data_IF_066460647783
#
_entry.id   IF_066460647783
#
_cell.length_a   1.000
_cell.length_b   1.000
_cell.length_c   1.000
_cell.angle_alpha   90.00
_cell.angle_beta   90.00
_cell.angle_gamma   90.00
#
_symmetry.space_group_name_H-M   'P 1'
#
loop_
_entity.id
_entity.type
_entity.pdbx_description
1 polymer ?
#
# COMPACT_ATOMS: atom_id res chain seq x y z
N UNK A 1 -52.35 -40.70 -10.22
CA UNK A 1 -51.88 -41.75 -9.47
C UNK A 1 -50.95 -41.29 -8.92
N UNK A 2 -50.57 -41.85 -7.94
CA UNK A 2 -50.56 -42.60 -6.38
C UNK A 2 -48.71 -42.55 -6.89
N UNK A 3 -48.18 -42.11 -5.27
CA UNK A 3 -46.83 -42.53 -4.65
C UNK A 3 -46.05 -42.98 -5.27
N UNK A 4 -44.91 -42.21 -4.00
CA UNK A 4 -44.53 -43.04 -2.47
C UNK A 4 -43.47 -41.68 -2.44
N UNK A 5 -43.82 -41.21 -1.21
CA UNK A 5 -43.14 -40.63 -0.08
C UNK A 5 -42.63 -41.72 0.74
N UNK A 6 -41.28 -42.18 1.40
CA UNK A 6 -40.51 -42.27 2.50
C UNK A 6 -39.53 -42.89 2.23
N UNK A 7 -38.10 -42.31 2.97
CA UNK A 7 -37.93 -42.26 4.36
C UNK A 7 -36.33 -42.03 3.95
N UNK A 8 -36.20 -40.71 5.38
CA UNK A 8 -34.87 -40.62 5.70
C UNK A 8 -35.05 -39.84 6.39
N UNK A 9 -35.51 -40.49 8.10
CA UNK A 9 -35.65 -40.25 9.27
C UNK A 9 -35.04 -41.70 10.08
N UNK A 10 -34.21 -41.61 10.47
CA UNK A 10 -33.08 -42.68 11.55
C UNK A 10 -31.93 -42.96 11.08
N UNK A 11 -30.99 -41.89 11.59
CA UNK A 11 -29.17 -42.25 11.71
C UNK A 11 -28.83 -40.46 12.83
N UNK A 12 -29.61 -40.41 13.37
CA UNK A 12 -29.24 -39.28 14.55
C UNK A 12 -29.92 -39.82 15.93
N UNK A 13 -29.53 -41.11 16.60
CA UNK A 13 -29.78 -41.56 17.79
C UNK A 13 -28.80 -42.28 18.19
N UNK A 14 -27.42 -42.21 17.68
CA UNK A 14 -26.80 -43.65 18.44
C UNK A 14 -25.18 -42.85 18.57
N UNK A 15 -25.02 -41.51 18.87
CA UNK A 15 -23.91 -41.20 18.95
C UNK A 15 -23.65 -40.37 20.96
N UNK A 16 -24.94 -40.34 21.16
CA UNK A 16 -24.99 -39.90 22.73
C UNK A 16 -24.84 -40.66 23.58
N UNK A 17 -24.81 -41.83 23.64
CA UNK A 17 -24.69 -42.79 24.85
C UNK A 17 -22.80 -43.76 25.22
N UNK A 18 -21.69 -43.17 24.51
CA UNK A 18 -21.47 -43.78 24.94
C UNK A 18 -20.01 -42.91 25.62
N UNK A 19 -20.44 -41.84 25.87
CA UNK A 19 -19.48 -40.91 26.44
C UNK A 19 -19.30 -40.52 27.74
N UNK A 20 -20.00 -41.12 28.88
CA UNK A 20 -20.30 -41.15 30.28
C UNK A 20 -20.05 -42.11 31.27
N UNK A 21 -19.02 -42.73 31.04
CA UNK A 21 -18.49 -44.13 31.44
C UNK A 21 -16.47 -44.40 31.71
N UNK A 22 -16.07 -42.79 31.37
CA UNK A 22 -14.78 -43.34 31.67
C UNK A 22 -14.35 -42.14 32.51
N UNK A 23 -14.71 -41.23 33.29
CA UNK A 23 -14.55 -40.38 34.53
C UNK A 23 -14.88 -40.90 36.57
N UNK A 24 -14.17 -41.88 36.21
CA UNK A 24 -13.77 -42.63 37.80
C UNK A 24 -13.01 -43.78 37.73
N UNK A 25 -11.94 -43.03 38.09
CA UNK A 25 -10.60 -43.50 38.85
C UNK A 25 -9.09 -42.93 39.04
N UNK A 26 -8.90 -42.18 39.14
CA UNK A 26 -7.57 -41.75 39.99
C UNK A 26 -7.66 -41.23 40.96
N UNK A 27 -6.39 -40.89 41.92
CA UNK A 27 -6.57 -40.69 43.37
C UNK A 27 -5.69 -39.28 43.13
N UNK A 28 -6.46 -38.45 44.18
CA UNK A 28 -5.85 -37.36 44.74
C UNK A 28 -5.25 -37.18 44.87
N UNK A 29 -3.86 -36.82 44.49
CA UNK A 29 -2.33 -36.31 45.16
C UNK A 29 -2.41 -34.80 45.41
N UNK A 30 -2.41 -34.56 46.64
CA UNK A 30 -1.85 -33.23 47.44
C UNK A 30 -0.73 -32.95 46.16
N UNK A 31 -0.85 -31.68 45.62
CA UNK A 31 0.00 -30.67 45.36
C UNK A 31 -0.15 -29.32 45.87
N UNK A 32 0.69 -28.64 46.40
CA UNK A 32 0.72 -27.21 46.76
C UNK A 32 0.67 -26.44 45.92
N UNK A 33 -0.40 -25.27 46.37
CA UNK A 33 -0.60 -24.00 45.98
C UNK A 33 0.50 -23.67 45.42
N UNK A 34 1.10 -23.75 43.92
CA UNK A 34 1.58 -22.62 43.42
C UNK A 34 1.09 -21.25 43.32
N UNK A 35 1.78 -20.10 43.24
CA UNK A 35 1.25 -19.26 43.04
C UNK A 35 0.84 -18.62 41.45
N UNK A 36 0.28 -18.18 40.92
CA UNK A 36 0.05 -17.60 39.70
C UNK A 36 1.05 -16.99 39.09
N UNK A 37 1.92 -17.42 38.28
CA UNK A 37 2.94 -16.52 37.70
C UNK A 37 2.61 -15.36 37.12
N UNK A 38 3.36 -13.96 37.49
CA UNK A 38 3.04 -13.15 36.98
C UNK A 38 2.92 -12.76 35.71
N UNK A 39 2.17 -12.39 34.98
CA UNK A 39 1.88 -11.67 33.75
C UNK A 39 3.17 -11.78 32.59
N UNK A 40 3.58 -12.41 31.45
CA UNK A 40 4.33 -11.87 31.02
C UNK A 40 4.84 -10.37 30.64
N UNK A 41 5.91 -10.20 31.72
CA UNK A 41 6.39 -8.73 31.25
C UNK A 41 6.02 -8.36 30.02
N UNK A 42 5.70 -7.36 29.04
CA UNK A 42 5.45 -7.02 27.58
C UNK A 42 7.06 -6.72 27.23
N UNK A 43 8.08 -7.80 26.92
CA UNK A 43 8.93 -7.72 26.20
C UNK A 43 9.24 -6.47 25.83
N UNK A 44 9.41 -4.71 25.30
CA UNK A 44 9.42 -4.13 24.34
C UNK A 44 10.07 -4.73 23.36
N UNK A 45 9.38 -4.51 21.88
CA UNK A 45 10.60 -4.61 21.03
C UNK A 45 11.37 -4.00 20.48
N UNK A 46 12.84 -4.93 19.88
CA UNK A 46 14.09 -4.51 19.85
C UNK A 46 13.73 -2.71 19.41
N UNK A 47 14.58 -1.98 20.13
CA UNK A 47 14.32 -0.47 19.44
C UNK A 47 15.59 -0.37 18.04
N UNK A 48 15.41 -0.74 17.20
CA UNK A 48 15.57 -0.25 15.95
C UNK A 48 16.20 1.07 16.28
N UNK A 49 17.83 0.77 16.40
CA UNK A 49 18.53 2.43 16.41
C UNK A 49 18.33 2.98 15.11
N UNK A 50 18.09 4.10 15.22
CA UNK A 50 18.34 5.38 13.85
C UNK A 50 17.83 5.49 13.13
N UNK A 51 16.76 4.93 12.80
CA UNK A 51 15.63 5.91 11.64
C UNK A 51 14.65 6.97 12.05
N UNK A 52 15.03 8.22 11.33
CA UNK A 52 14.16 8.92 11.84
C UNK A 52 12.95 9.12 11.64
N UNK A 53 12.11 8.07 12.64
CA UNK A 53 10.43 7.87 12.43
C UNK A 53 9.83 8.86 12.56
N UNK A 54 8.94 9.75 11.29
CA UNK A 54 8.11 10.61 10.97
C UNK A 54 6.79 10.38 12.45
N UNK A 55 6.51 11.17 12.78
CA UNK A 55 5.91 11.02 14.09
C UNK A 55 4.76 9.72 13.35
N UNK A 56 4.23 8.88 14.55
CA UNK A 56 2.82 8.24 13.85
C UNK A 56 2.00 9.22 13.83
N UNK A 57 1.35 10.17 14.87
CA UNK A 57 0.24 11.56 14.98
C UNK A 57 0.23 12.27 13.52
N UNK A 58 1.24 12.70 13.14
CA UNK A 58 1.75 13.25 11.75
C UNK A 58 1.22 12.25 10.60
N UNK A 59 1.25 11.20 10.86
CA UNK A 59 0.98 10.25 9.36
C UNK A 59 -0.31 10.18 9.41
N UNK A 60 -1.51 10.31 11.01
CA UNK A 60 -2.64 10.09 10.98
C UNK A 60 -3.61 11.43 10.33
N UNK A 61 -3.10 12.60 10.75
CA UNK A 61 -3.86 13.65 10.09
C UNK A 61 -3.86 13.67 8.36
N UNK A 62 -2.49 13.10 7.86
CA UNK A 62 -2.83 12.43 6.45
C UNK A 62 -3.66 11.29 5.97
N UNK A 63 -3.42 10.61 6.63
CA UNK A 63 -4.28 8.84 6.75
C UNK A 63 -5.87 9.40 6.65
N UNK A 64 -6.78 10.38 7.50
CA UNK A 64 -7.75 11.07 7.77
C UNK A 64 -8.13 11.73 6.71
N UNK A 65 -6.98 12.67 5.93
CA UNK A 65 -7.38 12.91 4.82
C UNK A 65 -7.74 12.07 3.46
N UNK A 66 -7.05 11.16 3.49
CA UNK A 66 -7.01 10.29 2.53
C UNK A 66 -8.71 9.10 2.55
N UNK A 67 -8.99 9.30 3.81
CA UNK A 67 -10.24 8.62 3.70
C UNK A 67 -11.42 9.84 3.96
N UNK A 68 -10.87 10.58 4.23
CA UNK A 68 -12.31 11.49 4.65
C UNK A 68 -12.69 12.84 3.28
N UNK A 69 -11.77 13.27 3.01
CA UNK A 69 -11.52 14.53 2.26
C UNK A 69 -12.47 14.03 0.89
N UNK A 70 -13.10 15.02 0.42
CA UNK A 70 -13.44 15.38 -1.14
C UNK A 70 -12.28 15.91 -1.76
N UNK A 71 -11.53 16.53 -1.41
CA UNK A 71 -10.62 17.10 -2.28
C UNK A 71 -9.31 15.97 -3.00
N UNK A 72 -9.00 15.09 -2.02
CA UNK A 72 -8.54 13.77 -2.10
C UNK A 72 -9.48 13.20 -3.29
N UNK A 73 -10.44 13.27 -3.26
CA UNK A 73 -11.19 12.23 -4.01
C UNK A 73 -11.56 12.77 -5.43
N UNK A 74 -11.52 14.26 -5.26
CA UNK A 74 -11.64 15.56 -6.61
C UNK A 74 -10.33 15.38 -7.39
N UNK A 75 -8.85 15.24 -6.95
CA UNK A 75 -7.87 15.15 -7.27
C UNK A 75 -7.37 14.25 -7.82
N UNK A 76 -7.75 12.53 -7.17
CA UNK A 76 -7.45 11.97 -7.67
C UNK A 76 -8.14 11.17 -9.19
N UNK A 77 -9.70 11.97 -8.86
CA UNK A 77 -10.63 11.33 -10.25
C UNK A 77 -10.01 12.54 -11.34
N UNK A 78 -9.24 13.74 -11.20
CA UNK A 78 -9.21 14.23 -11.94
C UNK A 78 -7.61 13.66 -12.53
N UNK A 79 -6.87 13.45 -11.83
CA UNK A 79 -5.56 12.89 -12.30
C UNK A 79 -6.17 11.83 -13.94
N UNK A 80 -7.16 10.72 -13.09
CA UNK A 80 -7.06 9.55 -14.32
C UNK A 80 -7.70 10.28 -15.13
N UNK A 81 -8.87 11.20 -15.20
CA UNK A 81 -9.32 11.57 -16.27
C UNK A 81 -8.98 11.87 -16.76
N UNK A 82 -7.79 13.12 -16.66
CA UNK A 82 -6.62 13.41 -17.85
C UNK A 82 -5.52 12.46 -18.20
N UNK A 83 -5.40 11.36 -17.57
CA UNK A 83 -4.56 9.85 -18.14
C UNK A 83 -5.61 9.90 -18.97
N UNK A 84 -7.04 9.01 -18.73
CA UNK A 84 -7.74 8.86 -19.82
C UNK A 84 -7.79 9.56 -21.12
N UNK A 85 -7.76 10.71 -20.49
CA UNK A 85 -7.89 11.57 -22.16
C UNK A 85 -6.77 11.71 -22.90
N UNK A 86 -5.94 11.83 -22.03
CA UNK A 86 -4.51 11.55 -22.82
C UNK A 86 -4.16 10.56 -23.27
N UNK A 87 -4.74 9.34 -23.20
CA UNK A 87 -4.17 7.75 -23.82
C UNK A 87 -5.22 7.81 -24.58
N UNK A 88 -6.44 8.44 -24.63
CA UNK A 88 -7.50 8.27 -25.80
C UNK A 88 -6.52 9.15 -27.03
N UNK A 89 -6.19 9.73 -26.73
CA UNK A 89 -5.47 10.92 -28.13
C UNK A 89 -3.87 10.12 -28.17
N UNK A 90 -3.24 9.34 -27.49
CA UNK A 90 -1.72 8.72 -28.05
C UNK A 90 -2.38 7.64 -28.98
N UNK A 91 -3.41 6.89 -28.07
CA UNK A 91 -3.95 6.03 -29.10
C UNK A 91 -4.45 6.10 -30.41
N UNK A 92 -5.05 7.35 -30.66
CA UNK A 92 -5.59 7.71 -32.29
C UNK A 92 -3.74 8.43 -33.00
N UNK A 93 -3.01 8.79 -32.04
CA UNK A 93 -1.96 9.54 -33.00
C UNK A 93 -0.94 8.07 -33.31
N UNK A 94 -1.16 6.93 -32.58
CA UNK A 94 0.14 6.13 -32.34
C UNK A 94 -0.43 5.45 -34.60
N UNK A 95 0.87 5.35 -34.79
CA UNK A 95 0.86 4.14 -35.89
C UNK A 95 0.94 2.83 -35.44
N UNK A 96 0.23 1.72 -36.26
CA UNK A 96 0.82 0.34 -35.85
C UNK A 96 2.03 -0.29 -35.18
N UNK A 97 1.86 -0.41 -33.62
CA UNK A 97 3.03 -0.55 -33.25
C UNK A 97 3.30 -1.85 -33.44
N UNK A 98 4.73 -2.50 -33.45
CA UNK A 98 4.91 -3.94 -33.62
C UNK A 98 4.88 -4.42 -32.56
N UNK A 99 4.90 -3.75 -31.38
CA UNK A 99 4.47 -4.58 -29.96
C UNK A 99 3.51 -3.64 -28.88
N UNK A 100 2.23 -4.49 -29.05
CA UNK A 100 1.18 -4.06 -28.25
C UNK A 100 1.15 -2.82 -27.04
N UNK A 101 0.75 -1.96 -27.20
CA UNK A 101 0.26 -0.65 -26.20
C UNK A 101 0.42 -1.19 -24.88
N UNK A 102 0.95 -0.61 -23.99
CA UNK A 102 0.58 -1.10 -22.37
C UNK A 102 0.49 0.68 -21.48
N UNK A 103 0.13 0.42 -20.41
CA UNK A 103 0.42 1.55 -19.72
C UNK A 103 0.40 0.87 -18.38
N UNK A 104 1.81 1.38 -17.47
CA UNK A 104 2.19 0.86 -16.32
C UNK A 104 1.51 1.62 -15.32
N UNK A 105 0.62 0.55 -14.20
CA UNK A 105 0.39 1.09 -12.86
C UNK A 105 1.59 0.81 -11.88
N UNK A 106 1.37 1.60 -10.96
CA UNK A 106 1.63 0.42 -9.48
C UNK A 106 0.40 0.36 -8.78
N UNK A 107 0.38 -0.17 -7.92
CA UNK A 107 -0.73 -0.93 -7.26
C UNK A 107 -0.93 -0.13 -6.26
N UNK A 108 0.10 0.12 -5.10
CA UNK A 108 -0.30 0.27 -3.63
C UNK A 108 -0.45 2.26 -3.79
N UNK A 109 -1.38 2.76 -3.10
CA UNK A 109 -2.09 3.81 -3.44
C UNK A 109 -2.02 4.81 -4.84
N UNK A 110 -2.12 3.76 -5.57
CA UNK A 110 -1.88 4.28 -7.05
C UNK A 110 -3.50 3.52 -7.70
N UNK A 111 -3.32 1.96 -7.56
CA UNK A 111 -5.06 1.37 -7.73
C UNK A 111 -5.69 0.94 -6.87
N UNK A 112 -4.67 0.58 -5.70
CA UNK A 112 -5.63 -0.08 -4.06
C UNK A 112 -5.34 1.07 -3.22
N UNK A 113 -6.14 1.31 -2.02
CA UNK A 113 -5.83 2.23 -1.36
C UNK A 113 -6.14 1.06 -0.07
N UNK A 114 -4.91 1.09 0.43
CA UNK A 114 -4.29 0.58 1.66
C UNK A 114 -4.49 1.11 2.62
N UNK A 115 -5.26 2.32 3.26
CA UNK A 115 -5.71 3.93 4.28
C UNK A 115 -6.04 2.91 5.38
N UNK A 116 -6.93 1.58 5.15
CA UNK A 116 -7.13 0.83 6.14
C UNK A 116 -6.54 -0.07 7.16
N UNK A 117 -5.15 -0.34 6.21
CA UNK A 117 -3.84 -0.98 6.98
C UNK A 117 -3.05 -0.29 8.07
N UNK A 118 -3.37 1.32 7.61
CA UNK A 118 -2.97 2.32 7.92
C UNK A 118 -3.50 2.53 9.57
N UNK A 119 -5.09 2.58 8.95
CA UNK A 119 -5.69 2.60 10.26
C UNK A 119 -5.62 1.76 11.37
N UNK A 120 -5.26 0.64 10.64
CA UNK A 120 -5.20 -0.70 11.88
C UNK A 120 -3.83 -0.53 12.38
N UNK A 121 -2.37 0.09 12.10
CA UNK A 121 -1.02 0.47 12.41
C UNK A 121 -1.43 1.51 13.75
N UNK A 122 -2.30 2.78 13.26
CA UNK A 122 -2.56 3.54 14.50
C UNK A 122 -3.34 3.11 15.57
N UNK A 123 -4.80 2.61 15.43
CA UNK A 123 -5.74 1.91 16.23
C UNK A 123 -4.83 1.19 17.15
N UNK A 124 -3.75 0.26 17.02
CA UNK A 124 -2.98 -1.04 17.78
C UNK A 124 -2.00 -0.21 18.05
N UNK A 125 -1.09 0.70 18.08
CA UNK A 125 -0.15 1.63 18.37
C UNK A 125 1.19 0.62 17.98
N UNK A 126 1.26 0.69 16.83
CA UNK A 126 1.96 -0.23 16.05
C UNK A 126 2.83 0.17 14.60
N UNK A 127 3.84 0.20 14.81
CA UNK A 127 4.92 1.00 13.76
C UNK A 127 4.60 -0.26 12.67
N UNK A 128 4.98 0.30 11.26
CA UNK A 128 5.11 -0.85 10.01
C UNK A 128 6.37 -1.33 10.10
N UNK A 129 6.12 -2.77 9.72
CA UNK A 129 6.89 -3.88 9.78
C UNK A 129 6.48 -4.84 8.40
N UNK A 130 7.35 -5.23 7.61
CA UNK A 130 7.44 -5.54 6.35
C UNK A 130 6.59 -7.32 6.59
N UNK A 131 6.78 -8.01 8.02
CA UNK A 131 5.72 -8.95 8.57
C UNK A 131 4.20 -8.80 7.80
N UNK A 132 3.87 -7.61 9.14
CA UNK A 132 3.02 -6.80 9.05
C UNK A 132 2.28 -6.76 7.63
N UNK A 133 2.88 -6.04 6.72
CA UNK A 133 2.42 -5.64 5.53
C UNK A 133 2.11 -6.70 4.36
N UNK A 134 3.53 -8.11 4.58
CA UNK A 134 3.09 -9.40 3.92
C UNK A 134 2.13 -10.12 4.75
N UNK A 135 1.75 -9.78 5.70
CA UNK A 135 0.28 -10.78 6.67
C UNK A 135 -1.29 -10.16 5.66
N UNK A 136 -1.08 -8.13 5.45
CA UNK A 136 -2.08 -7.70 4.95
C UNK A 136 -2.04 -8.20 3.71
N UNK A 137 -1.12 -7.95 3.19
CA UNK A 137 -1.22 -8.60 1.15
C UNK A 137 -1.68 -10.00 0.86
N UNK A 138 -1.37 -11.13 2.22
CA UNK A 138 -1.60 -12.35 1.30
C UNK A 138 -3.01 -12.70 2.23
N UNK A 139 -3.88 -11.64 3.34
CA UNK A 139 -4.80 -12.14 4.16
C UNK A 139 -6.06 -11.36 4.32
N UNK A 140 -5.88 -9.69 3.42
CA UNK A 140 -6.49 -9.18 3.89
C UNK A 140 -7.32 -8.51 2.63
N UNK A 141 -7.55 -9.20 1.32
CA UNK A 141 -7.61 -8.65 -0.04
C UNK A 141 -8.90 -7.98 0.03
N UNK A 142 -9.71 -8.02 1.11
CA UNK A 142 -11.08 -7.48 1.46
C UNK A 142 -11.08 -6.29 2.30
N UNK A 143 -10.04 -5.70 2.37
CA UNK A 143 -10.08 -4.34 3.34
C UNK A 143 -9.52 -3.25 2.10
N UNK A 144 -8.73 -4.06 1.19
CA UNK A 144 -8.48 -3.19 0.28
C UNK A 144 -9.32 -2.61 -0.37
N UNK A 145 -9.44 -0.76 -0.58
CA UNK A 145 -10.24 -0.03 -1.47
C UNK A 145 -9.69 0.17 -2.84
N UNK A 146 -10.86 0.96 -3.43
CA UNK A 146 -9.73 1.52 -5.07
C UNK A 146 -9.49 3.19 -4.18
N UNK A 147 -8.80 3.53 -5.80
CA UNK A 147 -8.12 4.97 -4.98
C UNK A 147 -9.44 5.36 -6.51
N UNK A 148 -9.61 6.57 -6.40
CA UNK A 148 -10.93 7.23 -6.72
C UNK A 148 -10.59 7.83 -8.36
N UNK A 149 -11.32 6.74 -9.21
CA UNK A 149 -11.19 6.93 -10.67
C UNK A 149 -10.10 5.71 -10.80
N UNK A 150 -9.21 5.34 -10.03
CA UNK A 150 -9.24 3.65 -10.61
C UNK A 150 -9.56 3.15 -11.62
N UNK A 151 -10.50 2.60 -11.35
CA UNK A 151 -11.87 1.60 -12.08
C UNK A 151 -12.25 1.95 -13.34
N UNK A 152 -12.58 3.30 -13.46
CA UNK A 152 -13.06 4.00 -14.93
C UNK A 152 -12.05 4.10 -15.45
N UNK A 153 -10.45 4.10 -15.47
CA UNK A 153 -9.46 4.26 -15.88
C UNK A 153 -9.29 3.19 -16.38
N UNK A 154 -8.91 2.07 -15.56
CA UNK A 154 -8.41 0.74 -16.18
C UNK A 154 -9.94 0.15 -17.14
N UNK A 155 -10.87 0.23 -17.12
CA UNK A 155 -11.93 0.19 -17.91
C UNK A 155 -11.90 0.88 -18.65
N UNK A 156 -11.26 2.12 -19.01
CA UNK A 156 -10.65 3.24 -20.36
C UNK A 156 -9.47 2.05 -21.03
N UNK A 157 -8.60 1.55 -20.63
CA UNK A 157 -7.40 1.44 -21.40
C UNK A 157 -7.62 0.00 -21.88
N UNK A 158 -8.97 -0.59 -21.09
CA UNK A 158 -8.99 -2.30 -21.99
C UNK A 158 -10.07 -1.70 -23.03
N UNK A 159 -10.75 -0.87 -23.21
CA UNK A 159 -11.55 -0.13 -24.55
C UNK A 159 -11.09 0.00 -25.72
N UNK A 160 -9.79 0.89 -25.16
CA UNK A 160 -8.27 1.25 -25.88
C UNK A 160 -8.19 0.37 -26.63
N UNK A 161 -7.73 -0.95 -26.27
CA UNK A 161 -7.40 -2.41 -26.52
C UNK A 161 -5.94 -2.00 -25.77
N UNK A 162 -5.52 -1.38 -25.32
CA UNK A 162 -4.18 -1.11 -24.55
C UNK A 162 -4.28 -1.91 -23.40
N UNK A 163 -2.88 -2.35 -23.01
CA UNK A 163 -2.55 -3.69 -21.91
C UNK A 163 -2.24 -2.71 -20.38
N UNK A 164 -3.10 -2.92 -19.65
CA UNK A 164 -2.48 -2.36 -18.24
C UNK A 164 -1.52 -3.22 -17.77
N UNK A 165 -0.41 -2.84 -17.15
CA UNK A 165 0.41 -3.74 -16.62
C UNK A 165 0.61 -3.05 -14.77
N UNK A 166 0.78 -4.33 -14.11
CA UNK A 166 0.49 -3.94 -12.88
C UNK A 166 1.82 -4.10 -12.60
N UNK A 167 2.28 -2.98 -11.94
CA UNK A 167 4.21 -2.97 -11.49
C UNK A 167 4.27 -2.71 -9.73
N UNK A 168 3.84 -3.61 -9.37
CA UNK A 168 4.26 -3.22 -7.59
C UNK A 168 5.26 -4.06 -6.76
N UNK A 169 5.96 -3.28 -5.49
CA UNK A 169 6.45 -3.86 -4.51
C UNK A 169 5.74 -4.61 -3.69
N UNK A 170 4.90 -5.22 -3.48
CA UNK A 170 4.25 -6.24 -3.38
C UNK A 170 4.80 -7.88 -3.48
N UNK A 171 5.06 -8.88 -2.98
CA UNK A 171 5.64 -9.91 -2.62
C UNK A 171 5.07 -10.77 -3.88
N UNK A 172 5.61 -11.63 -4.51
CA UNK A 172 5.23 -12.40 -5.27
C UNK A 172 4.70 -13.50 -4.60
N UNK A 173 5.40 -13.99 -3.22
CA UNK A 173 5.01 -14.77 -2.50
C UNK A 173 3.58 -14.60 -2.25
N UNK A 174 3.07 -13.22 -2.31
CA UNK A 174 1.26 -13.00 -1.71
C UNK A 174 0.66 -12.39 -3.08
N UNK A 175 1.45 -13.22 -4.24
CA UNK A 175 0.37 -13.26 -5.40
C UNK A 175 -0.96 -13.42 -5.44
N UNK A 176 -1.30 -14.31 -4.68
CA UNK A 176 -2.89 -15.09 -4.73
C UNK A 176 -3.63 -13.62 -4.28
N UNK A 177 -3.34 -13.28 -2.42
CA UNK A 177 -3.70 -12.28 -2.18
C UNK A 177 -3.69 -10.66 -2.78
N UNK A 178 -2.95 -10.55 -3.71
CA UNK A 178 -3.04 -9.33 -4.50
C UNK A 178 -4.18 -9.70 -6.29
N UNK A 179 -4.05 -10.88 -6.09
CA UNK A 179 -5.18 -11.53 -7.30
C UNK A 179 -6.56 -11.05 -6.64
N UNK A 180 -6.73 -12.03 -5.18
CA UNK A 180 -8.14 -11.97 -4.92
C UNK A 180 -8.49 -10.13 -4.28
N UNK A 181 -7.49 -9.34 -3.87
CA UNK A 181 -7.83 -8.11 -4.24
C UNK A 181 -8.66 -7.29 -5.08
N UNK A 182 -7.75 -7.63 -6.53
CA UNK A 182 -8.42 -6.87 -7.97
C UNK A 182 -9.40 -7.89 -8.31
N UNK A 183 -9.75 -9.44 -8.07
CA UNK A 183 -11.07 -9.70 -8.46
C UNK A 183 -12.66 -9.16 -7.35
N UNK A 184 -12.29 -8.49 -6.12
CA UNK A 184 -13.01 -8.29 -5.23
C UNK A 184 -13.37 -7.05 -5.82
N UNK A 185 -12.04 -6.36 -6.07
CA UNK A 185 -12.52 -4.95 -6.83
C UNK A 185 -13.12 -4.50 -8.33
N UNK A 186 -13.73 -5.89 -8.41
CA UNK A 186 -13.70 -5.99 -9.83
C UNK A 186 -12.93 -5.34 -11.06
N UNK A 187 -11.73 -5.51 -11.06
CA UNK A 187 -10.53 -5.57 -11.85
C UNK A 187 -10.05 -6.56 -12.64
N UNK A 188 -10.07 -6.39 -13.64
CA UNK A 188 -9.53 -7.40 -14.66
C UNK A 188 -8.25 -7.78 -15.00
N UNK A 189 -7.96 -8.62 -14.64
CA UNK A 189 -5.76 -9.26 -15.07
C UNK A 189 -6.18 -10.11 -16.33
N UNK A 190 -5.85 -9.83 -17.31
CA UNK A 190 -5.94 -10.89 -18.33
C UNK A 190 -5.26 -11.97 -18.65
N UNK A 191 -3.34 -12.06 -18.38
CA UNK A 191 -2.74 -12.95 -18.38
C UNK A 191 -1.57 -12.47 -16.60
N UNK A 192 -1.80 -12.71 -16.06
CA UNK A 192 -1.36 -12.38 -14.59
C UNK A 192 0.80 -12.52 -14.94
N UNK A 193 0.74 -13.68 -15.44
CA UNK A 193 1.95 -13.73 -16.16
C UNK A 193 2.82 -12.73 -16.72
N UNK A 194 1.97 -11.51 -17.66
CA UNK A 194 2.30 -10.77 -18.14
C UNK A 194 1.75 -9.51 -17.62
N UNK A 195 0.88 -8.95 -16.92
CA UNK A 195 0.55 -7.91 -16.57
C UNK A 195 0.57 -8.05 -14.96
N UNK A 196 0.59 -8.53 -14.15
CA UNK A 196 1.54 -8.79 -12.58
C UNK A 196 2.65 -8.66 -12.45
N UNK A 197 3.65 -7.59 -12.35
CA UNK A 197 4.85 -8.12 -11.86
C UNK A 197 5.27 -7.30 -10.56
N UNK A 198 5.60 -8.39 -9.58
CA UNK A 198 5.66 -8.17 -8.61
C UNK A 198 7.00 -8.49 -8.17
N UNK A 199 7.24 -7.77 -7.00
CA UNK A 199 8.69 -8.26 -6.13
C UNK A 199 9.02 -9.44 -5.46
N UNK A 200 10.23 -10.13 -6.26
CA UNK A 200 10.64 -11.82 -6.02
C UNK A 200 11.23 -11.99 -4.16
N UNK A 201 11.78 -10.82 -3.83
CA UNK A 201 12.84 -10.93 -2.56
C UNK A 201 11.93 -9.64 -1.58
N UNK A 202 11.80 -9.61 -0.36
CA UNK A 202 11.60 -8.23 0.53
C UNK A 202 12.84 -7.72 0.49
N UNK A 203 13.68 -7.66 -0.09
CA UNK A 203 14.60 -6.58 -0.14
C UNK A 203 14.97 -5.91 -1.46
N UNK A 204 14.23 -6.51 -2.20
CA UNK A 204 14.30 -5.61 -3.49
C UNK A 204 13.34 -5.05 -4.00
N UNK A 205 13.37 -3.43 -3.66
CA UNK A 205 12.96 -2.15 -4.28
C UNK A 205 12.39 -2.11 -5.43
N UNK A 206 13.43 -2.03 -5.88
CA UNK A 206 13.95 -0.88 -7.41
C UNK A 206 13.13 -1.65 -8.26
N UNK A 207 12.43 -0.79 -9.04
CA UNK A 207 11.54 -1.41 -9.83
C UNK A 207 12.09 -1.57 -11.34
N UNK A 208 13.47 -0.90 -11.90
CA UNK A 208 14.04 -0.74 -13.10
C UNK A 208 13.90 -2.13 -13.95
N UNK A 209 14.28 -3.12 -13.36
CA UNK A 209 14.62 -4.50 -14.14
C UNK A 209 13.24 -5.33 -14.61
N UNK A 210 11.74 -4.83 -13.57
CA UNK A 210 10.77 -5.26 -14.27
C UNK A 210 10.29 -4.06 -14.92
N UNK A 211 10.37 -3.26 -14.84
CA UNK A 211 9.95 -1.89 -16.25
C UNK A 211 10.90 -2.22 -17.31
N UNK A 212 12.21 -3.04 -17.48
CA UNK A 212 12.65 -3.22 -18.64
C UNK A 212 11.62 -4.40 -19.18
N UNK A 213 11.74 -5.64 -18.20
CA UNK A 213 11.04 -6.91 -18.84
C UNK A 213 9.92 -6.16 -19.41
N UNK A 214 9.08 -5.25 -18.84
CA UNK A 214 7.50 -4.71 -19.50
C UNK A 214 8.09 -4.21 -20.85
N UNK A 215 8.93 -3.25 -20.61
CA UNK A 215 9.05 -2.41 -22.21
C UNK A 215 10.28 -3.52 -23.03
N UNK A 216 10.24 -4.80 -23.02
CA UNK A 216 10.71 -6.00 -23.83
C UNK A 216 9.68 -6.65 -24.59
N UNK A 217 8.45 -6.38 -23.78
CA UNK A 217 7.11 -6.93 -24.17
C UNK A 217 6.31 -6.10 -24.89
N UNK A 218 6.15 -5.04 -24.65
CA UNK A 218 4.88 -3.89 -25.15
C UNK A 218 5.95 -2.42 -25.56
N UNK A 219 5.13 -1.78 -26.15
CA UNK A 219 4.72 -0.25 -26.42
C UNK A 219 4.69 0.25 -25.25
N UNK A 220 5.30 1.19 -24.03
CA UNK A 220 4.91 1.68 -22.78
C UNK A 220 4.47 3.12 -23.22
N UNK A 221 3.01 3.65 -23.25
CA UNK A 221 3.15 4.98 -23.93
C UNK A 221 2.72 5.58 -22.45
N UNK A 222 2.33 4.94 -21.02
CA UNK A 222 2.13 6.06 -20.10
C UNK A 222 2.61 5.43 -18.38
N UNK A 223 2.95 6.12 -17.71
CA UNK A 223 3.10 5.39 -16.02
C UNK A 223 2.58 6.43 -15.22
N UNK A 224 1.95 5.55 -14.55
CA UNK A 224 0.64 5.81 -13.41
C UNK A 224 1.55 5.65 -12.24
N UNK A 225 1.22 6.23 -10.59
CA UNK A 225 2.11 6.03 -9.52
C UNK A 225 2.31 7.18 -8.64
N UNK A 226 2.16 6.49 -7.21
CA UNK A 226 2.03 7.76 -5.86
C UNK A 226 3.31 8.01 -5.69
N UNK A 227 4.53 7.49 -6.12
CA UNK A 227 5.73 7.64 -5.63
C UNK A 227 6.62 7.64 -7.11
N UNK A 228 7.37 9.38 -6.95
CA UNK A 228 8.38 9.04 -8.21
C UNK A 228 9.13 8.82 -8.67
N UNK A 229 9.75 7.11 -7.69
CA UNK A 229 10.21 6.07 -8.29
C UNK A 229 9.54 5.57 -8.81
N UNK A 230 8.20 5.36 -9.36
CA UNK A 230 7.45 4.63 -9.99
C UNK A 230 7.85 5.12 -11.46
N UNK A 231 8.13 5.98 -11.72
CA UNK A 231 8.26 7.05 -13.19
C UNK A 231 9.96 6.30 -13.66
N UNK A 232 11.14 6.97 -12.67
CA UNK A 232 12.59 6.02 -12.48
C UNK A 232 13.17 6.44 -10.91
N UNK A 233 13.97 5.11 -11.16
CA UNK A 233 14.41 4.81 -10.02
C UNK A 233 16.40 5.85 -10.00
N UNK A 234 16.80 6.05 -10.83
CA UNK A 234 17.80 6.82 -11.29
C UNK A 234 17.79 8.14 -10.63
N UNK A 235 16.80 8.88 -10.84
CA UNK A 235 16.45 10.40 -10.67
C UNK A 235 15.92 10.61 -9.33
N UNK A 236 14.86 9.21 -8.86
CA UNK A 236 14.13 9.61 -7.57
C UNK A 236 14.39 8.86 -6.43
N UNK A 237 15.37 8.02 -6.42
CA UNK A 237 15.12 7.13 -5.16
C UNK A 237 16.08 8.40 -4.45
N UNK A 238 15.49 8.22 -3.43
CA UNK A 238 16.20 9.18 -2.08
C UNK A 238 17.09 8.52 -1.50
N UNK A 239 18.38 8.96 -1.19
CA UNK A 239 19.79 8.60 -1.06
C UNK A 239 19.52 8.33 0.29
N UNK A 240 20.56 7.45 0.77
CA UNK A 240 20.48 6.94 2.42
C UNK A 240 21.45 8.06 2.96
N UNK A 241 20.99 8.33 4.26
CA UNK A 241 21.63 9.73 5.19
C UNK A 241 22.69 9.01 5.72
N UNK A 242 23.91 9.69 5.76
CA UNK A 242 25.26 8.92 6.37
C UNK A 242 25.09 8.68 7.78
N UNK A 243 25.72 7.96 8.34
CA UNK A 243 25.75 8.32 9.64
C UNK A 243 25.89 9.55 10.26
N UNK A 244 25.37 9.93 11.46
CA UNK A 244 25.66 11.67 11.77
C UNK A 244 24.99 12.53 10.57
N UNK A 245 24.34 12.14 9.40
CA UNK A 245 24.05 13.17 8.64
C UNK A 245 22.92 14.61 9.62
N UNK A 246 23.72 15.31 9.59
CA UNK A 246 22.86 16.80 9.66
C UNK A 246 22.02 17.19 8.92
N UNK A 247 21.05 18.12 9.35
CA UNK A 247 19.67 19.08 8.61
C UNK A 247 20.59 19.55 7.25
N UNK A 248 20.98 19.77 7.23
CA UNK A 248 21.54 20.27 5.45
C UNK A 248 21.41 19.12 4.53
N UNK A 249 22.48 17.93 5.12
CA UNK A 249 22.24 16.96 4.17
C UNK A 249 21.09 16.19 3.66
N UNK A 250 20.00 16.59 4.62
CA UNK A 250 18.35 16.52 4.56
C UNK A 250 17.84 17.42 3.49
N UNK A 251 17.92 18.85 3.80
CA UNK A 251 17.39 20.13 3.10
C UNK A 251 18.53 19.80 1.62
N UNK A 252 19.33 19.30 1.33
CA UNK A 252 20.01 18.95 0.45
C UNK A 252 19.43 17.70 -0.59
N UNK A 253 19.52 17.27 -0.30
CA UNK A 253 18.43 16.05 -0.92
C UNK A 253 16.78 16.03 -1.01
N UNK A 254 15.94 16.66 -0.25
CA UNK A 254 15.23 16.88 -0.59
C UNK A 254 14.94 18.13 -1.90
N UNK A 255 15.86 19.17 -1.74
CA UNK A 255 15.97 20.41 -2.93
C UNK A 255 16.57 19.17 -3.79
N UNK A 256 17.28 18.42 -4.02
CA UNK A 256 18.27 17.43 -5.14
C UNK A 256 16.59 16.89 -5.85
N UNK A 257 15.87 15.87 -5.20
CA UNK A 257 14.42 15.16 -5.39
C UNK A 257 13.83 16.37 -6.28
N UNK A 258 13.47 17.42 -5.31
CA UNK A 258 12.51 18.47 -5.83
C UNK A 258 12.51 19.09 -7.67
N UNK A 259 14.49 19.23 -7.72
CA UNK A 259 14.82 20.04 -8.71
C UNK A 259 14.44 18.60 -9.89
N UNK A 260 15.28 17.20 -9.31
CA UNK A 260 14.71 16.17 -10.54
C UNK A 260 13.24 16.10 -11.01
N UNK A 261 12.20 16.80 -10.02
CA UNK A 261 10.53 16.69 -10.43
C UNK A 261 10.74 17.67 -11.28
N UNK A 262 11.29 18.83 -11.00
CA UNK A 262 10.80 19.83 -11.80
C UNK A 262 11.82 19.89 -13.68
N UNK A 263 12.79 18.72 -13.76
CA UNK A 263 13.50 18.45 -15.00
C UNK A 263 12.36 17.88 -15.54
N UNK A 264 11.52 16.91 -14.43
CA UNK A 264 10.57 15.84 -15.56
C UNK A 264 9.87 16.85 -15.96
N UNK A 265 9.23 17.82 -15.46
CA UNK A 265 8.07 18.77 -15.78
C UNK A 265 7.38 18.49 -17.14
N UNK A 266 8.21 18.07 -18.39
CA UNK A 266 7.39 17.48 -19.83
C UNK A 266 6.79 16.17 -19.73
N UNK A 267 6.98 15.54 -18.36
CA UNK A 267 6.23 14.12 -18.63
C UNK A 267 5.45 14.57 -17.77
N UNK A 268 5.06 15.17 -16.86
CA UNK A 268 3.79 15.00 -15.90
C UNK A 268 2.33 16.13 -16.69
N UNK A 269 1.13 14.79 -16.77
CA UNK A 269 0.40 14.98 -17.30
C UNK A 269 0.39 14.85 -19.10
N UNK A 270 1.40 14.25 -19.16
CA UNK A 270 1.53 14.08 -20.51
C UNK A 270 1.87 12.45 -21.02
N UNK A 271 2.58 12.04 -20.36
CA UNK A 271 2.83 10.40 -20.23
C UNK A 271 3.05 10.04 -18.89
N UNK A 272 3.41 10.74 -18.13
CA UNK A 272 3.65 10.62 -16.48
C UNK A 272 2.08 11.17 -15.91
N UNK A 273 1.84 10.15 -14.56
CA UNK A 273 0.82 10.57 -13.81
C UNK A 273 0.80 10.49 -12.58
N UNK A 274 1.19 11.27 -11.62
CA UNK A 274 1.42 10.90 -9.91
C UNK A 274 0.38 10.91 -9.41
N UNK A 275 -0.55 10.39 -8.49
CA UNK A 275 -1.32 10.51 -7.54
C UNK A 275 -0.46 11.53 -6.09
N UNK A 276 -1.14 11.69 -5.30
CA UNK A 276 -0.93 12.26 -4.07
C UNK A 276 -0.91 10.73 -2.80
N UNK A 277 0.04 11.60 -2.38
CA UNK A 277 0.04 9.98 -1.02
C UNK A 277 1.03 11.18 0.55
N UNK A 278 0.12 11.29 0.79
CA UNK A 278 0.70 12.13 2.03
C UNK A 278 1.03 11.64 3.57
N UNK A 279 0.79 10.28 3.52
CA UNK A 279 0.86 9.45 4.32
C UNK A 279 2.26 8.62 4.20
N UNK A 280 3.08 7.97 3.38
CA UNK A 280 4.18 7.50 3.42
C UNK A 280 4.95 7.52 1.77
N UNK A 281 6.24 7.34 1.84
CA UNK A 281 6.78 7.52 0.28
C UNK A 281 8.19 7.72 0.57
N UNK A 282 9.10 7.96 -0.66
CA UNK A 282 10.28 8.48 -0.62
C UNK A 282 10.64 10.00 0.57
N UNK A 283 9.60 10.40 -0.27
CA UNK A 283 9.56 12.04 0.38
C UNK A 283 9.66 12.08 2.45
N UNK A 284 8.90 10.50 2.90
CA UNK A 284 8.98 10.91 4.28
C UNK A 284 10.20 10.64 5.16
N UNK A 285 11.28 9.47 4.11
CA UNK A 285 12.21 8.83 4.39
C UNK A 285 13.51 10.10 4.81
N UNK A 286 13.01 11.48 3.91
CA UNK A 286 14.20 12.71 4.32
C UNK A 286 13.64 13.74 5.16
N UNK A 287 12.41 13.54 6.05
CA UNK A 287 11.83 14.33 7.18
C UNK A 287 13.04 14.21 8.46
N UNK A 288 13.87 13.51 8.62
CA UNK A 288 14.92 13.83 8.95
C UNK A 288 14.11 13.30 10.65
N UNK A 289 15.17 14.24 12.11
CA UNK A 289 14.59 13.77 13.28
C UNK A 289 13.71 15.03 13.93
N UNK A 290 13.99 16.12 12.97
CA UNK A 290 13.05 17.75 13.12
C UNK A 290 12.62 17.74 12.42
N UNK A 291 11.39 17.40 12.00
CA UNK A 291 10.72 17.78 10.90
C UNK A 291 10.52 19.61 10.91
N UNK A 292 10.30 20.25 11.77
CA UNK A 292 10.11 21.21 11.79
C UNK A 292 10.89 22.20 12.06
N UNK A 293 12.63 21.73 11.70
CA UNK A 293 13.71 22.45 10.90
C UNK A 293 13.64 22.48 9.63
N UNK A 294 12.99 21.55 8.92
CA UNK A 294 12.65 21.69 7.43
C UNK A 294 11.38 22.27 6.62
N UNK A 295 10.57 23.05 7.84
CA UNK A 295 9.44 23.84 7.41
C UNK A 295 10.30 25.11 7.65
N UNK A 296 9.56 26.10 6.44
CA UNK A 296 9.80 27.46 6.61
C UNK A 296 8.52 28.62 7.25
N UNK A 297 9.09 28.86 8.55
CA UNK A 297 8.17 29.69 9.64
C UNK A 297 7.76 30.78 8.78
N UNK A 298 6.53 31.32 9.13
CA UNK A 298 6.66 32.79 9.17
C UNK A 298 7.05 33.66 10.25
N UNK A 299 7.78 35.23 9.88
CA UNK A 299 8.06 36.12 10.47
C UNK A 299 7.46 36.39 11.66
N UNK A 300 5.90 35.75 11.94
CA UNK A 300 5.31 36.39 13.05
C UNK A 300 6.46 36.07 14.62
N UNK A 301 6.24 36.62 15.37
CA UNK A 301 6.49 36.42 16.47
C UNK A 301 5.61 36.14 17.12
N UNK A 302 5.21 34.76 18.05
CA UNK A 302 3.88 33.72 18.87
C UNK A 302 3.47 35.17 20.03
N UNK A 303 2.21 35.32 20.34
CA UNK A 303 2.05 35.80 21.18
C UNK A 303 2.18 35.82 22.93
N UNK A 304 2.67 36.78 23.58
CA UNK A 304 3.24 36.36 24.96
C UNK A 304 2.15 35.54 25.45
N UNK A 305 1.92 34.42 26.40
CA UNK A 305 0.90 33.68 26.84
C UNK A 305 1.22 34.34 28.28
N UNK A 306 0.43 34.25 28.74
CA UNK A 306 -0.01 35.05 30.12
C UNK A 306 -0.38 33.95 30.60
N UNK A 307 0.48 33.67 31.97
CA UNK A 307 0.14 32.25 32.65
C UNK A 307 -1.62 32.82 33.18
N UNK A 308 -2.00 31.44 32.96
CA UNK A 308 -3.62 32.16 34.06
C UNK A 308 -3.58 32.25 34.96
N UNK A 309 -4.37 33.06 34.94
CA UNK A 309 -4.06 33.58 36.77
C UNK A 309 -5.15 32.39 37.51
N UNK A 310 -4.52 31.87 38.46
CA UNK A 310 -5.17 30.21 39.49
C UNK A 310 -6.09 31.26 40.17
#
# INVERSE_FOLDING_TARGET
MRTIVRSQFCLIAVCLVLGWLAAQMFPVGQSGAQRPASPPTKEQPPKHANAPVFPMQARLGANIYLQTSGEYRACCQMIYRSAADRLTAIVAEQPKSEKPLAVVLDLDETVFDNSAFQTFLYRNNLEYTDELWSLYERDHARDVTLIPGAKAFLEKVHELGVTPVLLSNRLQLNQAGSLAALEHLGIKVGDPAKELFLKVSATESNKTARREQVAGMYNVVMFIGDNLRDFSEAEFAAKKPPQGAGLEWYVEEIRRRQTEADKAAEHWGRDWFILPNPVYGEWDKLVGPDPLSLMHPTTMKAPEVKPAQK
#
